data_IF_476106533688
#
_entry.id   IF_476106533688
#
_cell.length_a   1.000
_cell.length_b   1.000
_cell.length_c   1.000
_cell.angle_alpha   90.00
_cell.angle_beta   90.00
_cell.angle_gamma   90.00
#
_symmetry.space_group_name_H-M   'P 1'
#
loop_
_entity.id
_entity.type
_entity.pdbx_description
1 polymer ?
#
# COMPACT_ATOMS: atom_id res chain seq x y z
N UNK A 1 -7.62 -9.75 -3.14
CA UNK A 1 -6.69 -9.03 -3.33
C UNK A 1 -6.92 -7.71 -4.57
N UNK A 2 -7.20 -6.60 -4.31
CA UNK A 2 -7.28 -6.13 -5.29
C UNK A 2 -6.04 -4.63 -5.73
N UNK A 3 -5.69 -4.51 -7.11
CA UNK A 3 -4.66 -3.45 -7.27
C UNK A 3 -5.06 -2.71 -8.37
N UNK A 4 -4.91 -0.98 -7.86
CA UNK A 4 -5.76 -0.28 -9.04
C UNK A 4 -4.60 0.70 -9.42
N UNK A 5 -4.23 0.54 -10.48
CA UNK A 5 -3.18 2.00 -11.11
C UNK A 5 -3.69 3.13 -11.73
N UNK A 6 -3.58 3.76 -10.71
CA UNK A 6 -4.66 5.05 -10.69
C UNK A 6 -3.60 6.28 -10.21
N UNK A 7 -2.59 6.86 -10.80
CA UNK A 7 -1.16 7.55 -10.27
C UNK A 7 -1.72 8.92 -10.83
N UNK A 8 -2.76 9.30 -11.83
CA UNK A 8 -2.96 10.56 -12.31
C UNK A 8 -4.64 10.17 -12.04
N UNK A 9 -5.29 9.66 -11.68
CA UNK A 9 -7.06 9.44 -11.36
C UNK A 9 -7.02 10.10 -9.71
N UNK A 10 -8.42 9.89 -9.70
CA UNK A 10 -9.15 10.31 -8.02
C UNK A 10 -8.54 9.38 -6.82
N UNK A 11 -8.89 9.98 -5.59
CA UNK A 11 -8.13 8.94 -4.57
C UNK A 11 -9.59 8.19 -4.86
N UNK A 12 -9.20 6.58 -4.11
CA UNK A 12 -10.10 5.78 -3.86
C UNK A 12 -10.84 6.15 -2.95
N UNK A 13 -12.02 6.30 -3.22
CA UNK A 13 -13.24 7.06 -2.14
C UNK A 13 -14.07 5.80 -1.51
N UNK A 14 -14.68 5.74 -0.94
CA UNK A 14 -15.98 4.76 0.16
C UNK A 14 -16.30 3.69 -0.32
N UNK A 15 -17.08 4.20 -1.82
CA UNK A 15 -17.97 3.26 -2.26
C UNK A 15 -17.07 2.24 -3.12
N UNK A 16 -16.10 2.83 -3.63
CA UNK A 16 -15.00 1.76 -4.22
C UNK A 16 -14.23 0.80 -3.42
N UNK A 17 -13.96 1.56 -1.70
CA UNK A 17 -13.87 0.51 -0.91
C UNK A 17 -14.85 -0.83 -0.47
N UNK A 18 -16.35 -0.11 -0.25
CA UNK A 18 -17.16 -0.79 0.47
C UNK A 18 -17.70 -1.88 -0.73
N UNK A 19 -17.10 -1.84 -2.37
CA UNK A 19 -17.59 -2.93 -3.29
C UNK A 19 -16.47 -3.95 -3.28
N UNK A 20 -15.24 -3.58 -3.00
CA UNK A 20 -13.86 -4.42 -2.60
C UNK A 20 -14.35 -5.39 -0.92
N UNK A 21 -14.73 -4.65 -0.09
CA UNK A 21 -15.13 -5.17 0.98
C UNK A 21 -16.48 -6.72 0.86
N UNK A 22 -17.60 -5.89 -0.20
CA UNK A 22 -18.75 -6.94 -0.34
C UNK A 22 -18.02 -8.08 -1.09
N UNK A 23 -16.97 -8.13 -1.71
CA UNK A 23 -16.60 -9.29 -2.36
C UNK A 23 -15.38 -10.08 -1.29
N UNK A 24 -15.07 -10.02 -0.29
CA UNK A 24 -14.58 -10.96 1.01
C UNK A 24 -15.26 -11.73 1.66
N UNK A 25 -14.94 -12.74 1.91
CA UNK A 25 -15.64 -13.80 2.87
C UNK A 25 -15.57 -13.51 4.27
N UNK A 26 -16.07 -14.41 5.20
CA UNK A 26 -15.82 -13.96 7.07
C UNK A 26 -14.47 -14.80 6.73
N UNK A 27 -13.57 -14.34 7.59
CA UNK A 27 -12.19 -14.79 8.41
C UNK A 27 -11.50 -14.16 6.73
N UNK A 28 -11.99 -13.75 5.95
CA UNK A 28 -10.93 -13.26 4.67
C UNK A 28 -9.84 -12.08 5.06
N UNK A 29 -8.72 -11.85 5.01
CA UNK A 29 -7.80 -10.89 4.79
C UNK A 29 -7.85 -10.29 3.55
N UNK A 30 -8.36 -8.65 3.44
CA UNK A 30 -8.36 -7.63 1.99
C UNK A 30 -6.88 -7.37 2.09
N UNK A 31 -6.61 -7.50 0.91
CA UNK A 31 -5.67 -5.95 0.66
C UNK A 31 -5.94 -4.70 -0.71
N UNK A 32 -5.84 -4.40 -0.45
CA UNK A 32 -6.20 -2.70 -1.40
C UNK A 32 -4.79 -1.89 -1.79
N UNK A 33 -4.61 -1.97 -2.73
CA UNK A 33 -3.31 -1.35 -3.12
C UNK A 33 -3.46 -0.10 -4.46
N UNK A 34 -3.52 1.11 -3.83
CA UNK A 34 -4.15 1.95 -4.64
C UNK A 34 -3.11 2.95 -4.94
N UNK A 35 -2.28 3.32 -6.06
CA UNK A 35 -1.07 4.34 -6.16
C UNK A 35 -1.93 6.31 -6.19
N UNK A 36 -2.97 6.23 -6.42
CA UNK A 36 -3.86 7.48 -5.62
C UNK A 36 -3.70 7.66 -4.71
N UNK A 37 -3.51 6.34 -3.61
CA UNK A 37 -4.28 6.53 -2.14
C UNK A 37 -5.66 6.52 -2.03
N UNK A 38 -6.00 6.95 -0.68
CA UNK A 38 -7.59 6.49 -0.06
C UNK A 38 -8.15 8.11 0.51
N UNK A 39 -9.30 8.78 0.20
CA UNK A 39 -9.95 9.76 0.79
C UNK A 39 -10.09 9.19 2.45
N UNK A 40 -9.98 9.96 3.49
CA UNK A 40 -10.30 10.18 4.54
C UNK A 40 -11.15 9.33 4.90
N UNK A 41 -12.24 9.34 4.00
CA UNK A 41 -13.62 8.61 4.52
C UNK A 41 -13.16 7.04 4.35
N UNK A 42 -12.35 6.83 3.08
CA UNK A 42 -12.34 5.35 3.18
C UNK A 42 -11.34 4.79 4.08
N UNK A 43 -10.17 5.81 4.41
CA UNK A 43 -9.30 4.67 5.52
C UNK A 43 -9.88 5.09 6.96
N UNK A 44 -11.06 5.95 7.12
CA UNK A 44 -11.84 5.96 8.36
C UNK A 44 -12.88 4.10 8.45
N UNK A 45 -12.99 4.08 7.07
CA UNK A 45 -14.06 3.16 6.78
C UNK A 45 -13.33 1.59 6.78
N UNK A 46 -12.31 1.87 6.22
CA UNK A 46 -11.60 0.45 6.87
C UNK A 46 -10.82 0.11 7.63
N UNK A 47 -10.59 1.06 8.84
CA UNK A 47 -10.64 0.62 10.45
C UNK A 47 -11.52 0.49 10.90
N UNK A 48 -12.67 0.71 10.61
CA UNK A 48 -13.94 0.56 11.45
C UNK A 48 -14.85 -0.65 11.07
N UNK A 49 -14.18 -1.12 10.03
CA UNK A 49 -14.65 -2.66 9.57
C UNK A 49 -14.25 -3.92 10.58
N UNK A 50 -15.04 -4.38 10.57
CA UNK A 50 -14.53 -5.87 10.92
C UNK A 50 -13.60 -6.81 10.62
N UNK A 51 -14.05 -6.92 9.32
CA UNK A 51 -12.98 -7.52 8.40
C UNK A 51 -11.46 -6.94 8.24
N UNK A 52 -10.75 -8.04 8.53
CA UNK A 52 -9.22 -7.52 8.47
C UNK A 52 -8.52 -7.29 7.05
N UNK A 53 -8.42 -5.42 6.77
CA UNK A 53 -8.54 -5.01 5.58
C UNK A 53 -6.88 -4.40 5.50
N UNK A 54 -5.82 -4.41 4.63
CA UNK A 54 -4.88 -3.66 4.94
C UNK A 54 -4.67 -2.42 3.43
N UNK A 55 -4.82 -1.77 3.38
CA UNK A 55 -4.35 -0.80 2.43
C UNK A 55 -2.84 -0.19 2.65
N UNK A 56 -2.77 -0.38 0.68
CA UNK A 56 -1.44 0.30 0.88
C UNK A 56 -1.61 1.23 -0.39
N UNK A 57 -1.20 2.31 0.10
CA UNK A 57 -1.03 3.32 -1.09
C UNK A 57 0.60 3.40 -1.87
N UNK A 58 1.02 4.35 -2.41
CA UNK A 58 2.09 4.37 -3.06
C UNK A 58 3.11 4.90 -1.78
N UNK A 59 2.85 5.45 -0.85
CA UNK A 59 4.17 5.89 0.70
C UNK A 59 4.66 4.57 0.98
N UNK A 60 3.53 3.91 1.62
CA UNK A 60 3.76 2.39 2.04
C UNK A 60 3.82 1.44 1.27
N UNK A 61 3.59 1.50 0.22
CA UNK A 61 4.56 0.57 -0.90
C UNK A 61 5.64 1.24 -1.03
N UNK A 62 5.87 2.07 -1.42
CA UNK A 62 7.63 2.62 -0.98
C UNK A 62 8.48 2.28 0.31
N UNK A 63 7.77 2.57 1.52
CA UNK A 63 8.42 2.37 2.82
C UNK A 63 8.59 0.37 2.91
N UNK A 64 7.21 -0.37 2.44
CA UNK A 64 7.70 -1.58 2.68
C UNK A 64 8.95 -2.43 1.43
N UNK A 65 9.13 -1.78 0.34
CA UNK A 65 9.70 -1.83 -0.72
C UNK A 65 11.04 -1.51 0.03
N UNK A 66 11.43 0.25 0.43
CA UNK A 66 12.71 0.40 0.95
C UNK A 66 13.06 -0.58 2.29
N UNK A 67 12.15 -1.09 3.24
CA UNK A 67 12.41 -1.87 4.87
C UNK A 67 13.01 -3.09 3.87
N UNK A 68 12.41 -3.67 3.10
CA UNK A 68 12.47 -5.14 2.59
C UNK A 68 13.78 -5.19 1.45
N UNK A 69 13.90 -4.18 0.90
CA UNK A 69 15.16 -4.53 -0.39
C UNK A 69 15.91 -4.97 -0.43
N UNK A 70 16.86 -5.36 0.76
CA UNK A 70 17.97 -6.20 1.04
C UNK A 70 17.81 -8.15 0.20
N UNK A 71 15.88 -8.30 1.09
CA UNK A 71 15.39 -9.66 1.17
C UNK A 71 14.77 -9.79 -0.51
N UNK A 72 14.58 -8.89 -1.06
CA UNK A 72 14.10 -8.77 -2.31
C UNK A 72 14.90 -9.95 -3.13
N UNK A 73 14.83 -10.74 -4.15
CA UNK A 73 15.47 -11.69 -5.20
C UNK A 73 15.55 -10.20 -6.41
N UNK A 74 17.24 -10.59 -7.18
CA UNK A 74 17.47 -10.22 -8.18
C UNK A 74 15.84 -9.93 -9.33
N UNK A 75 15.46 -10.06 -9.64
CA UNK A 75 14.18 -10.49 -10.37
C UNK A 75 13.64 -8.47 -10.03
N UNK A 76 13.01 -9.20 -8.59
CA UNK A 76 12.18 -7.60 -7.86
C UNK A 76 13.03 -6.69 -7.98
N UNK A 77 14.33 -6.69 -7.43
CA UNK A 77 15.04 -5.57 -7.35
C UNK A 77 15.65 -4.70 -8.59
N UNK A 78 15.19 -5.59 -9.89
CA UNK A 78 15.28 -4.66 -11.07
C UNK A 78 14.20 -3.93 -11.49
N UNK A 79 13.32 -4.04 -10.72
CA UNK A 79 11.39 -3.64 -11.08
C UNK A 79 11.52 -2.12 -10.04
N UNK A 80 12.43 -2.13 -9.44
CA UNK A 80 12.46 -0.73 -8.58
C UNK A 80 13.85 -0.61 -8.03
N UNK A 81 14.59 -0.03 -8.80
CA UNK A 81 16.46 -0.08 -8.44
C UNK A 81 16.31 0.81 -7.61
N UNK A 82 16.93 0.34 -6.54
CA UNK A 82 17.42 1.95 -4.99
C UNK A 82 18.87 1.80 -5.46
N UNK A 83 19.87 2.93 -5.14
CA UNK A 83 20.81 3.41 -4.30
C UNK A 83 20.69 3.53 -2.84
N UNK A 84 21.94 2.67 -2.01
CA UNK A 84 21.98 3.15 -0.69
C UNK A 84 22.57 4.57 -0.72
N UNK A 85 22.04 5.56 -0.25
CA UNK A 85 23.14 6.99 0.18
C UNK A 85 23.23 7.34 1.89
N UNK A 86 24.52 7.01 1.88
CA UNK A 86 24.86 7.33 3.34
C UNK A 86 25.38 8.45 3.47
N UNK A 87 25.40 9.14 4.94
CA UNK A 87 25.79 10.04 5.31
C UNK A 87 26.72 9.87 6.41
N UNK A 88 27.31 11.05 6.91
CA UNK A 88 28.56 10.76 7.57
C UNK A 88 27.62 11.16 8.91
N UNK A 89 27.74 10.12 10.19
CA UNK A 89 26.84 10.14 11.48
C UNK A 89 27.89 12.01 11.67
N UNK A 90 27.29 12.41 12.23
CA UNK A 90 27.85 13.32 12.66
C UNK A 90 28.33 13.11 13.66
N UNK A 91 29.50 14.29 15.00
CA UNK A 91 29.66 13.68 16.17
C UNK A 91 28.90 14.06 17.07
N UNK A 92 28.38 13.22 17.66
CA UNK A 92 27.88 13.78 18.78
C UNK A 92 29.02 14.56 20.07
#
# INVERSE_FOLDING_TARGET
MQVKRNANSPRIDVRDLRSFMAVLGEGDVGLFVALSGFTKDADYEARQSHRRINLIDARKLLGLWTAHYAQLDDVARTRIPLKPVWFLAGDE
#
